data_IF_003607892817
#
_entry.id   IF_003607892817
#
_cell.length_a   1.000
_cell.length_b   1.000
_cell.length_c   1.000
_cell.angle_alpha   90.00
_cell.angle_beta   90.00
_cell.angle_gamma   90.00
#
_symmetry.space_group_name_H-M   'P 1'
#
loop_
_entity.id
_entity.type
_entity.pdbx_description
1 polymer ?
#
# COMPACT_ATOMS: atom_id res chain seq x y z
N UNK A 1 -20.47 67.83 18.66
CA UNK A 1 -19.78 66.96 18.48
C UNK A 1 -19.98 65.22 18.81
N UNK A 2 -20.97 64.79 18.21
CA UNK A 2 -21.21 63.34 18.95
C UNK A 2 -21.27 62.47 17.93
N UNK A 3 -20.31 61.75 17.98
CA UNK A 3 -20.01 60.24 16.79
C UNK A 3 -20.68 59.23 17.62
N UNK A 4 -21.57 58.60 16.77
CA UNK A 4 -22.70 57.79 17.17
C UNK A 4 -22.03 56.41 16.26
N UNK A 5 -20.90 55.97 16.21
CA UNK A 5 -20.44 54.98 15.78
C UNK A 5 -20.99 53.35 15.79
N UNK A 6 -22.31 52.99 14.69
CA UNK A 6 -22.97 51.98 14.70
C UNK A 6 -22.14 50.71 14.29
N UNK A 7 -21.25 49.79 15.28
CA UNK A 7 -21.15 48.62 14.66
C UNK A 7 -21.90 47.79 14.02
N UNK A 8 -21.73 47.41 12.79
CA UNK A 8 -22.56 46.19 12.25
C UNK A 8 -21.71 45.20 12.44
N UNK A 9 -22.31 44.09 13.35
CA UNK A 9 -22.26 43.03 13.81
C UNK A 9 -22.68 42.05 12.42
N UNK A 10 -21.56 41.55 11.64
CA UNK A 10 -21.45 40.56 9.98
C UNK A 10 -21.32 39.60 11.33
N UNK A 11 -22.57 38.32 10.91
CA UNK A 11 -22.00 37.12 11.48
C UNK A 11 -21.36 35.97 10.52
N UNK A 12 -20.48 35.89 10.14
CA UNK A 12 -19.99 34.32 9.32
C UNK A 12 -20.31 33.20 9.45
N UNK A 13 -20.97 32.57 8.77
CA UNK A 13 -21.30 31.32 8.79
C UNK A 13 -20.86 30.92 8.00
N UNK A 14 -19.49 29.71 9.00
CA UNK A 14 -18.70 28.57 8.16
C UNK A 14 -19.73 27.79 7.28
N UNK A 15 -19.43 27.61 6.09
CA UNK A 15 -20.52 26.07 5.54
C UNK A 15 -18.83 25.37 5.67
N UNK A 16 -19.22 24.17 6.68
CA UNK A 16 -17.86 23.17 6.37
C UNK A 16 -18.60 22.69 5.30
N UNK A 17 -17.62 22.85 4.56
CA UNK A 17 -17.99 21.52 2.77
C UNK A 17 -17.20 20.37 3.42
N UNK A 18 -18.66 19.31 3.68
CA UNK A 18 -17.64 17.66 3.83
C UNK A 18 -17.51 17.28 2.39
N UNK A 19 -16.52 17.31 2.21
CA UNK A 19 -15.60 17.06 0.83
C UNK A 19 -15.71 15.27 1.07
N UNK A 20 -16.79 14.54 0.83
CA UNK A 20 -17.03 12.96 0.91
C UNK A 20 -15.97 12.94 -0.49
N UNK A 21 -14.74 12.42 0.02
CA UNK A 21 -13.68 11.43 -0.83
C UNK A 21 -14.82 10.28 -1.50
N UNK A 22 -15.56 10.27 -2.39
CA UNK A 22 -16.30 9.72 -3.26
C UNK A 22 -14.67 8.56 -3.80
N UNK A 23 -15.53 7.28 -3.35
CA UNK A 23 -14.49 5.87 -4.27
C UNK A 23 -13.36 6.44 -5.13
N UNK A 24 -12.64 6.21 -4.73
CA UNK A 24 -11.31 6.29 -5.28
C UNK A 24 -10.76 4.99 -6.32
N UNK A 25 -11.62 4.49 -7.39
CA UNK A 25 -10.95 3.33 -7.81
C UNK A 25 -9.31 4.09 -7.96
N UNK A 26 -8.90 3.56 -6.66
CA UNK A 26 -7.02 3.01 -6.56
C UNK A 26 -6.98 1.78 -8.05
N UNK A 27 -7.08 1.88 -9.31
CA UNK A 27 -6.44 1.38 -10.38
C UNK A 27 -5.26 0.98 -10.18
N UNK A 28 -4.65 0.44 -9.42
CA UNK A 28 -3.01 0.14 -8.83
C UNK A 28 -2.60 -0.43 -10.33
N UNK A 29 -1.74 0.47 -10.80
CA UNK A 29 -0.85 0.40 -12.08
C UNK A 29 -0.32 -0.43 -11.98
N UNK A 30 -0.13 -1.62 -12.30
CA UNK A 30 0.30 -3.06 -12.65
C UNK A 30 1.71 -2.73 -12.86
N UNK A 31 2.22 -1.63 -13.05
CA UNK A 31 3.95 -1.32 -13.97
C UNK A 31 4.65 -0.56 -12.86
N UNK A 32 4.12 -0.69 -11.23
CA UNK A 32 5.13 -0.25 -10.66
C UNK A 32 5.10 -0.41 -9.19
N UNK A 33 5.08 -1.42 -9.38
CA UNK A 33 5.54 -2.20 -8.60
C UNK A 33 7.00 -2.75 -7.97
N UNK A 34 7.64 -2.69 -6.85
CA UNK A 34 8.90 -3.55 -6.49
C UNK A 34 9.08 -4.79 -7.36
N UNK A 35 9.93 -4.76 -8.16
CA UNK A 35 10.81 -6.11 -8.49
C UNK A 35 11.88 -6.32 -8.45
N UNK A 36 11.87 -7.87 -7.55
CA UNK A 36 12.83 -8.70 -7.53
C UNK A 36 13.73 -9.11 -9.52
N UNK A 37 15.12 -9.58 -8.73
CA UNK A 37 15.40 -10.43 -10.35
C UNK A 37 14.82 -11.86 -10.77
N UNK A 38 14.30 -12.56 -9.72
CA UNK A 38 13.60 -13.44 -10.28
C UNK A 38 11.76 -12.78 -10.85
N UNK A 39 11.58 -11.83 -11.38
CA UNK A 39 10.39 -11.39 -12.03
C UNK A 39 9.48 -11.39 -10.86
N UNK A 40 9.65 -11.85 -9.62
CA UNK A 40 8.38 -11.41 -8.90
C UNK A 40 8.03 -9.53 -8.14
N UNK A 41 7.07 -9.25 -8.65
CA UNK A 41 6.85 -7.69 -8.55
C UNK A 41 5.81 -7.87 -7.21
N UNK A 42 5.55 -6.70 -6.66
CA UNK A 42 4.64 -6.30 -5.41
C UNK A 42 3.82 -5.52 -6.10
N UNK A 43 2.01 -5.27 -5.46
CA UNK A 43 0.88 -5.22 -5.95
C UNK A 43 0.57 -4.50 -5.10
N UNK A 44 -0.79 -3.49 -5.03
CA UNK A 44 -0.95 -2.79 -3.76
C UNK A 44 -2.45 -3.87 -4.10
N UNK A 45 -3.11 -4.27 -2.64
CA UNK A 45 -4.62 -3.81 -2.26
C UNK A 45 -5.11 -2.41 -1.47
N UNK A 46 -5.87 -2.78 -1.78
CA UNK A 46 -6.69 -1.40 -0.91
C UNK A 46 -8.32 -1.67 -0.95
N UNK A 47 -8.76 -1.04 0.52
CA UNK A 47 -10.00 -1.08 0.45
C UNK A 47 -11.25 -1.06 -0.51
N UNK A 48 -11.84 -2.30 -0.44
CA UNK A 48 -13.31 -2.17 -1.39
C UNK A 48 -12.63 -3.02 -2.47
N UNK A 49 -11.68 -3.48 -2.91
CA UNK A 49 -10.77 -4.12 -4.00
C UNK A 49 -11.08 -5.45 -3.63
N UNK A 50 -11.14 -6.59 -4.61
CA UNK A 50 -11.59 -7.80 -4.80
C UNK A 50 -9.82 -8.50 -4.10
N UNK A 51 -10.24 -9.00 -2.80
CA UNK A 51 -9.03 -9.77 -2.30
C UNK A 51 -8.63 -10.86 -3.45
N UNK A 52 -6.99 -10.87 -3.45
CA UNK A 52 -6.19 -12.03 -4.42
C UNK A 52 -6.55 -13.32 -3.81
N UNK A 53 -6.63 -13.49 -2.93
CA UNK A 53 -6.60 -14.88 -2.47
C UNK A 53 -8.11 -14.62 -1.09
N UNK A 54 -9.00 -15.90 -1.01
CA UNK A 54 -10.18 -15.65 -0.32
C UNK A 54 -9.82 -16.29 1.46
N UNK A 55 -7.97 -16.27 1.58
CA UNK A 55 -7.36 -16.98 3.23
C UNK A 55 -6.82 -15.82 3.11
N UNK A 56 -6.46 -14.47 2.61
CA UNK A 56 -5.95 -13.61 2.53
C UNK A 56 -6.40 -12.71 4.12
N UNK A 57 -5.72 -12.76 5.21
CA UNK A 57 -5.90 -11.60 6.44
C UNK A 57 -5.05 -10.12 6.85
N UNK A 58 -5.74 -9.49 6.48
CA UNK A 58 -5.32 -7.76 6.15
C UNK A 58 -6.03 -7.26 7.06
N UNK A 59 -5.53 -5.69 7.77
CA UNK A 59 -6.47 -4.66 8.09
C UNK A 59 -7.10 -4.39 6.94
N UNK A 60 -8.53 -4.29 6.93
CA UNK A 60 -9.33 -3.87 6.06
C UNK A 60 -9.58 -2.71 5.60
N UNK A 61 -8.84 -1.79 6.61
CA UNK A 61 -9.29 -0.39 6.56
C UNK A 61 -7.84 0.77 5.79
N UNK A 62 -6.99 -0.25 5.85
CA UNK A 62 -5.11 0.12 5.18
C UNK A 62 -4.80 -0.53 3.95
N UNK A 63 -4.34 -0.14 3.10
CA UNK A 63 -4.00 -0.20 1.41
C UNK A 63 -2.46 -0.98 1.97
N UNK A 64 -2.52 -2.49 1.12
CA UNK A 64 -1.15 -3.52 1.80
C UNK A 64 -0.68 -3.44 0.43
N UNK A 65 0.85 -3.71 0.31
CA UNK A 65 2.14 -4.20 -0.83
C UNK A 65 1.63 -5.71 -0.38
N UNK A 66 1.56 -6.25 -1.77
CA UNK A 66 1.46 -7.55 -1.43
C UNK A 66 2.17 -8.07 -2.65
N UNK A 67 2.90 -9.54 -2.49
CA UNK A 67 3.15 -10.47 -3.53
C UNK A 67 2.78 -11.93 -3.52
N UNK A 68 3.01 -12.21 -5.31
CA UNK A 68 3.16 -13.92 -4.68
C UNK A 68 4.08 -14.97 -4.26
N UNK A 69 3.70 -15.28 -3.66
CA UNK A 69 4.97 -16.22 -2.89
C UNK A 69 4.83 -16.93 -1.32
N UNK A 70 5.49 -17.66 -0.76
CA UNK A 70 5.49 -19.06 0.15
C UNK A 70 6.58 -18.58 1.15
N UNK A 71 6.99 -18.41 2.11
CA UNK A 71 7.65 -18.19 3.07
C UNK A 71 8.93 -19.23 2.94
N UNK A 72 9.99 -19.05 2.49
CA UNK A 72 11.02 -19.86 2.76
C UNK A 72 11.44 -20.04 1.28
N UNK A 73 10.90 -19.59 0.05
CA UNK A 73 11.01 -19.32 -1.15
C UNK A 73 12.12 -18.02 -1.29
N UNK A 74 13.15 -18.41 -2.65
CA UNK A 74 14.17 -17.60 -2.94
C UNK A 74 13.15 -16.45 -2.96
N UNK A 75 13.63 -15.16 -2.50
CA UNK A 75 13.20 -13.86 -3.28
C UNK A 75 11.86 -13.54 -2.41
N UNK A 76 11.56 -14.29 -1.17
CA UNK A 76 10.21 -14.14 -0.51
C UNK A 76 11.03 -13.72 1.06
N UNK A 77 12.10 -13.35 1.29
CA UNK A 77 12.85 -13.26 2.54
C UNK A 77 12.54 -11.88 3.02
N UNK A 78 11.90 -11.95 4.73
CA UNK A 78 11.32 -10.36 4.73
C UNK A 78 10.29 -10.39 4.81
N UNK A 79 9.38 -11.30 3.94
CA UNK A 79 7.62 -10.71 3.53
C UNK A 79 7.45 -11.79 4.97
N UNK A 80 6.26 -10.97 5.01
CA UNK A 80 5.12 -11.59 6.15
C UNK A 80 3.87 -12.59 5.44
N UNK A 81 3.69 -13.82 5.86
CA UNK A 81 2.59 -14.85 5.32
C UNK A 81 1.24 -14.32 5.65
N UNK A 82 0.65 -14.07 4.69
CA UNK A 82 -0.95 -13.92 4.98
C UNK A 82 -1.80 -14.26 4.60
N UNK A 83 -1.71 -14.98 3.69
CA UNK A 83 -2.40 -16.15 3.05
C UNK A 83 -1.23 -17.80 2.62
N UNK A 84 -1.79 -19.08 2.10
CA UNK A 84 -1.03 -19.95 1.35
C UNK A 84 0.00 -19.47 0.22
N UNK A 85 -0.70 -18.48 0.27
CA UNK A 85 0.63 -17.85 -1.40
C UNK A 85 0.44 -16.30 -1.78
N UNK A 86 0.43 -15.69 -0.78
CA UNK A 86 0.20 -14.33 -0.47
C UNK A 86 1.23 -13.62 0.67
N UNK A 87 2.58 -13.34 0.48
CA UNK A 87 3.22 -12.06 0.84
C UNK A 87 2.95 -10.65 1.12
N UNK A 88 2.84 -10.47 2.46
CA UNK A 88 2.93 -9.10 2.93
C UNK A 88 4.37 -8.63 2.53
N UNK A 89 4.18 -7.20 1.77
CA UNK A 89 5.47 -6.02 1.25
C UNK A 89 5.54 -6.17 0.20
N UNK A 90 6.86 -5.97 -0.03
CA UNK A 90 7.81 -5.90 -1.26
C UNK A 90 8.59 -7.51 -1.59
N UNK A 91 8.98 -7.78 -2.74
CA UNK A 91 9.55 -9.18 -2.90
C UNK A 91 10.90 -8.39 -2.29
N UNK A 92 11.75 -9.88 -1.65
CA UNK A 92 13.12 -9.32 -1.28
C UNK A 92 14.15 -9.02 -2.74
N UNK A 93 14.95 -7.84 -3.03
CA UNK A 93 15.92 -8.23 -3.77
C UNK A 93 16.90 -9.43 -4.11
N UNK A 94 16.39 -10.34 -2.93
CA UNK A 94 17.77 -11.37 -2.95
C UNK A 94 18.27 -12.14 -3.99
N UNK A 95 19.19 -11.61 -4.16
CA UNK A 95 19.66 -12.63 -5.03
C UNK A 95 20.17 -13.81 -4.43
N UNK A 96 19.71 -15.06 -5.40
CA UNK A 96 19.46 -16.33 -4.79
C UNK A 96 20.78 -16.79 -4.35
N UNK A 97 21.51 -16.27 -3.64
CA UNK A 97 22.65 -16.70 -2.91
C UNK A 97 22.97 -16.92 -1.30
N UNK A 98 21.83 -17.51 -0.55
CA UNK A 98 21.79 -17.47 0.67
C UNK A 98 21.77 -16.16 1.73
N UNK A 99 21.65 -14.77 0.94
CA UNK A 99 22.10 -13.49 1.54
C UNK A 99 23.25 -12.56 1.28
N UNK A 100 23.76 -13.54 -0.03
CA UNK A 100 24.93 -12.84 -0.06
C UNK A 100 24.61 -12.08 -1.37
N UNK A 101 25.38 -10.29 -1.82
CA UNK A 101 25.16 -9.88 -2.80
C UNK A 101 25.21 -10.60 -4.09
N UNK A 102 26.14 -11.22 -4.33
CA UNK A 102 26.29 -12.17 -5.54
C UNK A 102 26.41 -13.16 -5.56
N UNK A 103 25.78 -14.78 -6.50
CA UNK A 103 26.06 -15.68 -6.75
C UNK A 103 27.63 -15.75 -7.81
N UNK A 104 28.70 -16.07 -6.76
CA UNK A 104 29.78 -16.73 -7.19
C UNK A 104 29.13 -18.49 -7.11
N UNK A 105 29.90 -18.88 -8.62
CA UNK A 105 29.67 -20.25 -8.48
C UNK A 105 31.19 -20.63 -8.34
N UNK A 106 31.04 -21.90 -6.95
CA UNK A 106 32.09 -22.81 -6.34
C UNK A 106 32.94 -22.14 -5.27
N UNK A 107 31.68 -21.80 -4.20
CA UNK A 107 32.82 -21.82 -2.75
C UNK A 107 31.67 -22.92 -2.30
#
# INVERSE_FOLDING_TARGET
MKRILAAALFSGSLALANVAAGAGTAQADPGTGICNQLAMCSYVWCPGSPLPMPDVVWDMNVCHHYYGGSPGHPGTEGGIPVGAHIMEGDPSPANTCMGAPICLPGL
#
